data_IF_226921128831
#
_entry.id   IF_226921128831
#
_cell.length_a   1.000
_cell.length_b   1.000
_cell.length_c   1.000
_cell.angle_alpha   90.00
_cell.angle_beta   90.00
_cell.angle_gamma   90.00
#
_symmetry.space_group_name_H-M   'P 1'
#
loop_
_entity.id
_entity.type
_entity.pdbx_description
1 polymer ?
#
# COMPACT_ATOMS: atom_id res chain seq x y z
N UNK A 1 26.35 13.21 -6.24
CA UNK A 1 27.45 11.92 -6.44
C UNK A 1 26.47 10.91 -5.99
N UNK A 2 25.98 10.22 -6.64
CA UNK A 2 24.56 8.87 -6.54
C UNK A 2 26.18 7.74 -6.05
N UNK A 3 25.84 7.86 -4.36
CA UNK A 3 26.77 6.75 -4.04
C UNK A 3 25.97 5.30 -3.75
N UNK A 4 26.73 4.52 -4.28
CA UNK A 4 26.86 2.85 -3.52
C UNK A 4 25.86 1.73 -4.32
N UNK A 5 24.39 2.31 -4.11
CA UNK A 5 23.03 1.44 -3.81
C UNK A 5 22.87 0.75 -5.17
N UNK A 6 22.86 1.87 -6.52
CA UNK A 6 23.08 1.02 -7.88
C UNK A 6 22.96 -0.10 -7.99
N UNK A 7 23.80 -0.70 -7.50
CA UNK A 7 24.09 -2.37 -7.45
C UNK A 7 23.37 -3.30 -6.95
N UNK A 8 22.39 -2.77 -5.98
CA UNK A 8 21.86 -3.84 -4.74
C UNK A 8 20.88 -4.33 -5.71
N UNK A 9 20.57 -5.48 -5.33
CA UNK A 9 19.51 -6.24 -6.22
C UNK A 9 18.48 -6.17 -4.77
N UNK A 10 17.00 -5.73 -5.56
CA UNK A 10 16.00 -5.41 -4.86
C UNK A 10 14.62 -6.93 -4.45
N UNK A 11 15.20 -7.25 -5.88
CA UNK A 11 14.10 -8.42 -5.85
C UNK A 11 14.73 -9.67 -7.17
N UNK A 12 14.57 -10.88 -7.13
CA UNK A 12 15.29 -11.76 -8.11
C UNK A 12 14.07 -12.40 -8.34
N UNK A 13 14.06 -13.59 -9.49
CA UNK A 13 13.08 -14.86 -9.99
C UNK A 13 14.08 -15.19 -10.94
N UNK A 14 14.43 -17.25 -10.39
CA UNK A 14 14.99 -17.85 -11.18
C UNK A 14 14.13 -19.12 -11.56
N UNK A 15 14.11 -19.36 -12.51
CA UNK A 15 13.85 -20.75 -13.28
C UNK A 15 12.20 -20.66 -13.29
N UNK A 16 11.44 -19.45 -13.18
CA UNK A 16 9.92 -19.28 -13.06
C UNK A 16 9.01 -19.95 -14.83
N UNK A 17 8.36 -20.35 -14.28
CA UNK A 17 7.42 -21.19 -15.15
C UNK A 17 6.09 -20.95 -14.66
N UNK A 18 5.12 -20.42 -15.41
CA UNK A 18 3.57 -21.18 -15.00
C UNK A 18 2.78 -21.28 -16.44
N UNK A 19 1.76 -22.27 -16.03
CA UNK A 19 0.69 -22.45 -16.87
C UNK A 19 -0.90 -22.19 -16.11
N UNK A 20 -1.23 -22.11 -17.31
CA UNK A 20 -2.65 -21.88 -16.81
C UNK A 20 -3.15 -23.43 -16.91
N UNK A 21 -3.61 -23.68 -15.91
CA UNK A 21 -4.48 -25.05 -16.11
C UNK A 21 -5.56 -24.91 -16.63
N UNK A 22 -6.47 -24.17 -16.80
CA UNK A 22 -7.77 -24.19 -17.41
C UNK A 22 -7.72 -24.47 -19.35
N UNK A 23 -6.67 -24.58 -19.11
CA UNK A 23 -6.44 -24.95 -21.04
C UNK A 23 -5.33 -24.99 -21.38
N UNK A 24 -4.14 -25.58 -20.12
CA UNK A 24 -2.68 -26.10 -20.06
C UNK A 24 -1.52 -25.28 -20.97
N UNK A 25 -2.07 -23.72 -20.91
CA UNK A 25 -1.67 -22.83 -21.90
C UNK A 25 0.11 -22.69 -20.43
N UNK A 26 1.61 -22.57 -21.49
CA UNK A 26 2.37 -22.08 -20.48
C UNK A 26 2.51 -20.85 -20.82
N UNK A 27 2.47 -19.62 -19.84
CA UNK A 27 2.39 -18.35 -20.06
C UNK A 27 3.82 -17.90 -20.12
N UNK A 28 4.65 -18.54 -19.22
CA UNK A 28 5.86 -18.15 -18.42
C UNK A 28 6.65 -19.33 -18.42
N UNK A 29 7.77 -18.81 -19.48
CA UNK A 29 8.90 -20.38 -19.48
C UNK A 29 10.05 -19.63 -19.03
N UNK A 30 10.99 -20.95 -17.84
CA UNK A 30 12.18 -20.26 -17.46
C UNK A 30 12.73 -18.63 -17.32
N UNK A 31 11.86 -17.97 -16.43
CA UNK A 31 12.40 -16.96 -16.65
C UNK A 31 13.09 -16.30 -15.44
N UNK A 32 13.87 -15.83 -15.59
CA UNK A 32 15.15 -15.40 -14.43
C UNK A 32 15.59 -13.92 -15.10
N UNK A 33 15.20 -13.32 -13.64
CA UNK A 33 15.24 -11.61 -13.50
C UNK A 33 15.48 -11.18 -12.38
N UNK A 34 16.54 -10.03 -12.26
CA UNK A 34 17.02 -9.39 -11.21
C UNK A 34 16.55 -7.88 -11.40
N UNK A 35 16.10 -7.46 -10.22
CA UNK A 35 15.77 -5.71 -10.52
C UNK A 35 16.95 -5.20 -9.58
N UNK A 36 16.90 -3.99 -9.85
CA UNK A 36 18.09 -3.69 -8.84
C UNK A 36 17.75 -2.24 -8.12
N UNK A 37 17.75 -1.70 -6.96
CA UNK A 37 17.31 -0.52 -6.45
C UNK A 37 17.48 0.44 -7.42
N UNK A 38 16.19 1.69 -7.96
CA UNK A 38 15.83 2.74 -8.60
C UNK A 38 16.06 2.06 -9.99
N UNK A 39 15.97 1.27 -10.27
CA UNK A 39 14.95 0.61 -11.50
C UNK A 39 13.94 1.12 -12.14
N UNK A 40 13.62 1.61 -13.36
CA UNK A 40 12.67 1.62 -13.76
C UNK A 40 12.58 0.90 -15.21
N UNK A 41 11.99 -0.31 -15.18
CA UNK A 41 11.63 -1.35 -15.84
C UNK A 41 10.05 -1.31 -16.52
N UNK A 42 10.23 -1.94 -17.99
CA UNK A 42 9.47 -1.80 -18.96
C UNK A 42 8.92 -3.45 -19.66
N UNK A 43 7.75 -3.71 -19.13
CA UNK A 43 7.27 -5.16 -19.81
C UNK A 43 5.96 -4.63 -21.11
N UNK A 44 6.98 -5.37 -22.70
CA UNK A 44 6.33 -4.95 -23.57
C UNK A 44 5.48 -6.46 -24.24
N UNK A 45 4.73 -6.77 -24.84
CA UNK A 45 4.18 -7.91 -25.15
C UNK A 45 3.24 -7.71 -25.81
N UNK A 46 2.24 -8.65 -27.16
CA UNK A 46 1.21 -8.74 -27.66
C UNK A 46 0.42 -9.11 -26.76
N UNK A 47 -0.98 -8.98 -26.38
CA UNK A 47 -2.03 -9.13 -25.51
C UNK A 47 -2.30 -10.92 -25.69
N UNK A 48 -2.22 -11.21 -23.88
CA UNK A 48 -2.12 -12.80 -23.60
C UNK A 48 -0.45 -13.61 -23.48
N UNK A 49 0.31 -12.15 -23.76
CA UNK A 49 1.80 -12.89 -23.68
C UNK A 49 2.25 -13.10 -22.10
N UNK A 50 1.24 -12.89 -21.08
CA UNK A 50 1.81 -13.26 -19.86
C UNK A 50 2.18 -11.85 -19.36
N UNK A 51 2.18 -10.97 -19.25
CA UNK A 51 2.84 -9.58 -19.06
C UNK A 51 1.50 -9.34 -17.40
N UNK A 52 0.90 -9.49 -17.69
CA UNK A 52 -0.12 -8.95 -16.24
C UNK A 52 0.07 -10.33 -14.93
N UNK A 53 0.13 -11.76 -15.77
CA UNK A 53 0.63 -12.97 -14.76
C UNK A 53 2.01 -12.35 -13.94
N UNK A 54 2.70 -12.58 -14.83
CA UNK A 54 4.26 -11.89 -14.59
C UNK A 54 4.06 -10.77 -13.37
N UNK A 55 3.78 -9.78 -13.50
CA UNK A 55 3.11 -8.47 -12.37
C UNK A 55 2.32 -9.25 -11.24
N UNK A 56 1.25 -9.81 -11.60
CA UNK A 56 0.60 -10.53 -10.30
C UNK A 56 1.85 -11.53 -9.50
N UNK A 57 2.27 -12.56 -10.12
CA UNK A 57 3.86 -13.07 -8.90
C UNK A 57 4.50 -12.43 -8.90
N UNK A 58 5.09 -11.17 -9.10
CA UNK A 58 5.93 -10.28 -8.82
C UNK A 58 5.38 -9.54 -7.70
N UNK A 59 4.23 -9.18 -7.60
CA UNK A 59 3.05 -8.75 -6.45
C UNK A 59 2.74 -9.78 -5.58
N UNK A 60 3.15 -10.77 -5.67
CA UNK A 60 2.68 -12.16 -4.45
C UNK A 60 1.08 -12.17 -4.85
N UNK A 61 0.40 -11.73 -5.50
CA UNK A 61 -1.03 -12.14 -6.22
C UNK A 61 -1.36 -13.40 -6.32
N UNK A 62 -0.53 -14.03 -7.54
CA UNK A 62 -0.31 -15.52 -7.79
C UNK A 62 0.82 -15.71 -7.06
N UNK A 63 0.55 -17.45 -6.49
CA UNK A 63 1.58 -18.30 -5.76
C UNK A 63 1.72 -19.38 -6.56
N UNK A 64 0.93 -19.84 -7.66
CA UNK A 64 0.61 -20.52 -8.00
C UNK A 64 1.58 -20.98 -9.87
N UNK A 65 3.11 -20.88 -9.24
CA UNK A 65 3.72 -20.85 -10.07
C UNK A 65 5.08 -22.26 -9.82
N UNK A 66 6.25 -22.03 -10.97
CA UNK A 66 7.25 -22.98 -10.30
C UNK A 66 8.34 -22.45 -10.36
N UNK A 67 9.49 -22.36 -9.58
CA UNK A 67 10.89 -21.83 -9.80
C UNK A 67 10.56 -21.13 -8.13
N UNK A 68 11.55 -20.21 -8.47
CA UNK A 68 11.69 -18.81 -6.96
C UNK A 68 11.39 -17.18 -7.23
N UNK A 69 11.08 -16.82 -6.37
CA UNK A 69 10.60 -15.38 -6.46
C UNK A 69 11.31 -15.05 -4.89
N UNK A 70 12.12 -14.11 -4.93
CA UNK A 70 12.92 -13.77 -3.78
C UNK A 70 12.94 -11.78 -3.73
N UNK A 71 12.25 -11.27 -2.50
CA UNK A 71 12.60 -10.41 -2.07
C UNK A 71 13.71 -9.74 -1.03
N UNK A 72 14.14 -8.90 -1.29
CA UNK A 72 15.07 -8.47 -0.21
C UNK A 72 14.58 -7.93 0.81
N UNK A 73 15.30 -8.31 2.07
CA UNK A 73 14.52 -7.48 3.41
C UNK A 73 14.01 -6.37 3.20
N UNK A 74 12.73 -5.77 4.06
CA UNK A 74 12.81 -4.29 4.04
C UNK A 74 12.17 -3.56 3.06
N UNK A 75 12.13 -4.09 1.86
CA UNK A 75 11.21 -3.75 0.72
C UNK A 75 9.78 -4.04 0.37
N UNK A 76 8.64 -3.51 -0.04
CA UNK A 76 7.13 -3.58 0.20
C UNK A 76 7.11 -3.77 -1.43
N UNK A 77 5.85 -4.03 -1.67
CA UNK A 77 5.66 -4.09 -3.64
C UNK A 77 3.87 -3.38 -3.36
N UNK A 78 3.56 -2.73 -4.25
CA UNK A 78 2.67 -1.97 -4.87
C UNK A 78 2.19 -2.57 -5.61
N UNK A 79 1.13 -2.94 -5.93
CA UNK A 79 0.62 -3.41 -7.30
C UNK A 79 -1.17 -2.32 -7.40
N UNK A 80 -0.74 -1.83 -8.75
CA UNK A 80 -1.75 -1.32 -9.54
C UNK A 80 -2.59 -1.84 -10.27
N UNK A 81 -3.40 -2.14 -10.42
CA UNK A 81 -4.30 -2.89 -11.17
C UNK A 81 -4.62 -2.43 -11.99
N UNK A 82 -4.97 -3.04 -13.65
CA UNK A 82 -5.69 -2.22 -14.83
C UNK A 82 -7.05 -1.68 -14.54
N UNK A 83 -7.58 -2.41 -14.07
CA UNK A 83 -9.25 -2.32 -13.47
C UNK A 83 -9.07 -2.29 -11.73
N UNK A 84 -8.82 -1.11 -11.31
CA UNK A 84 -9.03 -1.44 -9.90
C UNK A 84 -9.82 -1.85 -9.19
N UNK A 85 -10.68 -2.83 -8.64
CA UNK A 85 -11.93 -2.59 -7.44
C UNK A 85 -11.76 -1.83 -6.45
N UNK A 86 -12.83 -0.59 -6.78
CA UNK A 86 -12.96 0.37 -5.48
C UNK A 86 -13.98 -0.28 -5.22
N UNK A 87 -14.50 -0.26 -3.59
CA UNK A 87 -15.93 -0.83 -2.68
C UNK A 87 -17.17 0.94 -3.58
N UNK A 88 -18.31 0.50 -4.09
CA UNK A 88 -19.03 1.20 -4.85
C UNK A 88 -19.84 2.04 -3.83
N UNK A 89 -20.04 1.60 -2.76
CA UNK A 89 -20.55 1.81 -1.65
C UNK A 89 -19.98 3.17 -0.84
N UNK A 90 -18.89 3.72 -1.49
CA UNK A 90 -17.94 4.46 -0.84
C UNK A 90 -17.55 5.83 -1.45
N UNK A 91 -17.74 6.81 -0.27
CA UNK A 91 -16.75 7.74 -1.37
C UNK A 91 -15.50 7.95 -1.41
N UNK A 92 -14.92 8.77 -2.62
CA UNK A 92 -13.66 8.73 -2.86
C UNK A 92 -12.78 9.35 -1.58
N UNK A 93 -13.03 10.12 -0.73
CA UNK A 93 -12.36 10.53 0.46
C UNK A 93 -12.18 9.15 1.27
N UNK A 94 -13.43 8.18 1.69
CA UNK A 94 -13.51 7.00 1.94
C UNK A 94 -12.56 5.89 1.69
N UNK A 95 -12.54 5.95 0.56
CA UNK A 95 -11.08 4.45 -0.46
C UNK A 95 -10.06 5.46 0.04
N UNK A 96 -9.76 6.54 -0.10
CA UNK A 96 -8.43 7.43 -0.14
C UNK A 96 -7.42 6.74 1.72
N UNK A 97 -8.64 7.15 2.47
CA UNK A 97 -8.24 6.83 3.64
C UNK A 97 -8.33 5.08 3.93
N UNK A 98 -8.82 4.57 3.52
CA UNK A 98 -8.22 2.90 3.86
C UNK A 98 -6.87 2.68 3.08
N UNK A 99 -6.14 3.96 2.98
CA UNK A 99 -4.64 3.62 2.59
C UNK A 99 -4.19 4.25 3.88
N UNK A 100 -4.56 4.54 4.99
CA UNK A 100 -4.11 5.52 5.75
C UNK A 100 -4.99 4.51 7.45
N UNK A 101 -5.46 4.33 7.64
CA UNK A 101 -6.45 3.48 8.28
C UNK A 101 -5.73 3.43 9.85
N UNK A 102 -4.48 2.62 9.61
CA UNK A 102 -3.32 2.38 10.91
C UNK A 102 -2.81 3.52 11.49
N UNK A 103 -2.70 4.75 10.98
CA UNK A 103 -2.46 6.14 10.83
C UNK A 103 -3.74 6.85 11.67
N UNK A 104 -4.91 6.94 11.37
CA UNK A 104 -6.36 7.48 11.69
C UNK A 104 -6.67 6.70 13.09
N UNK A 105 -6.49 4.94 13.32
CA UNK A 105 -6.66 4.76 14.48
C UNK A 105 -5.79 4.83 15.38
N UNK A 106 -4.51 4.80 14.85
CA UNK A 106 -3.36 5.55 16.23
C UNK A 106 -4.05 7.15 16.68
N UNK A 107 -4.61 8.16 15.77
CA UNK A 107 -5.11 9.25 16.13
C UNK A 107 -6.01 9.04 16.81
N UNK A 108 -7.09 8.74 17.08
CA UNK A 108 -7.85 8.11 17.51
C UNK A 108 -8.02 7.64 18.75
N UNK A 109 -6.98 6.86 18.87
CA UNK A 109 -6.60 5.81 20.15
C UNK A 109 -5.56 7.00 21.27
N UNK A 110 -4.96 7.64 20.70
CA UNK A 110 -4.23 9.01 21.21
C UNK A 110 -5.26 9.81 21.50
N UNK A 111 -6.43 10.41 21.11
CA UNK A 111 -7.50 10.93 21.51
C UNK A 111 -8.30 10.61 22.90
N UNK A 112 -8.53 9.35 23.14
CA UNK A 112 -9.00 8.71 23.71
C UNK A 112 -8.58 7.86 24.83
N UNK A 113 -7.24 7.93 24.61
CA UNK A 113 -5.94 8.15 26.22
C UNK A 113 -6.19 9.22 26.53
N UNK A 114 -6.35 10.25 26.06
CA UNK A 114 -6.12 11.77 26.17
C UNK A 114 -7.43 12.26 27.67
N UNK A 115 -8.40 11.59 26.84
CA UNK A 115 -9.74 11.56 27.58
C UNK A 115 -9.83 10.62 28.57
N UNK A 116 -9.32 9.54 28.42
CA UNK A 116 -8.80 8.85 29.82
C UNK A 116 -8.26 9.29 31.02
N UNK A 117 -7.33 10.10 31.08
CA UNK A 117 -6.68 10.93 32.18
C UNK A 117 -7.10 11.44 32.72
N UNK A 118 -8.22 11.82 32.43
CA UNK A 118 -9.53 12.36 33.16
C UNK A 118 -10.49 11.94 34.22
N UNK A 119 -10.14 10.53 33.38
CA UNK A 119 -11.40 9.74 34.56
C UNK A 119 -11.01 9.53 35.76
N UNK A 120 -11.56 9.09 36.61
CA UNK A 120 -11.29 8.37 37.96
C UNK A 120 -10.84 7.30 38.48
N UNK A 121 -11.54 6.53 37.60
CA UNK A 121 -10.85 5.17 37.26
C UNK A 121 -9.52 4.88 36.79
N UNK A 122 -9.13 5.75 36.06
CA UNK A 122 -7.43 5.69 35.85
C UNK A 122 -6.70 6.89 36.90
N UNK A 123 -7.05 8.38 36.64
CA UNK A 123 -6.17 8.96 37.80
C UNK A 123 -5.97 8.33 39.43
N UNK A 124 -6.50 7.13 39.70
CA UNK A 124 -6.80 7.00 41.32
C UNK A 124 -6.16 5.50 41.22
N UNK A 125 -5.78 4.89 39.81
CA UNK A 125 -5.00 3.73 39.83
C UNK A 125 -3.50 3.89 39.18
N UNK A 126 -2.40 4.01 40.01
CA UNK A 126 -1.21 4.02 39.17
C UNK A 126 -1.12 2.89 38.06
N UNK A 127 -1.57 1.86 38.33
CA UNK A 127 -0.64 0.67 37.50
C UNK A 127 -1.36 1.02 35.77
N UNK A 128 -3.03 1.65 36.03
CA UNK A 128 -3.52 2.09 34.73
C UNK A 128 -3.11 3.17 34.16
N UNK A 129 -2.70 4.39 35.28
CA UNK A 129 -2.03 5.37 34.84
C UNK A 129 -0.70 5.50 33.72
N UNK A 130 -0.06 4.90 34.46
CA UNK A 130 1.55 4.47 33.88
C UNK A 130 1.87 3.23 32.88
N UNK A 131 0.72 2.49 32.11
CA UNK A 131 -0.04 1.80 31.23
C UNK A 131 -0.59 2.67 30.05
N UNK A 132 -1.14 3.99 30.44
CA UNK A 132 -1.73 4.97 29.29
C UNK A 132 -0.41 5.86 29.32
N UNK A 133 0.40 6.15 29.94
CA UNK A 133 1.24 6.98 29.46
C UNK A 133 2.36 6.00 28.75
N UNK A 134 2.73 4.85 29.26
CA UNK A 134 3.52 3.94 27.89
C UNK A 134 2.68 4.03 26.83
N UNK A 135 1.75 3.76 26.60
CA UNK A 135 0.69 3.81 25.39
C UNK A 135 0.90 5.25 24.72
N UNK A 136 0.79 6.17 25.13
CA UNK A 136 0.35 7.43 24.65
C UNK A 136 1.78 7.61 23.75
N UNK A 137 3.22 7.70 24.81
CA UNK A 137 4.42 7.65 24.07
C UNK A 137 4.67 6.72 23.01
N UNK A 138 4.05 5.41 22.91
CA UNK A 138 4.12 4.88 21.46
C UNK A 138 3.61 5.18 20.28
N UNK A 139 2.16 5.88 20.93
CA UNK A 139 1.54 6.64 19.70
C UNK A 139 2.24 7.96 19.13
N UNK A 140 2.20 8.22 20.02
CA UNK A 140 2.72 9.84 19.79
C UNK A 140 4.05 9.50 18.70
N UNK A 141 4.68 8.31 19.42
CA UNK A 141 6.19 8.52 18.17
C UNK A 141 5.75 7.86 17.08
N UNK A 142 4.59 7.36 16.64
CA UNK A 142 3.58 6.72 15.57
C UNK A 142 3.47 8.10 14.79
N UNK A 143 2.47 8.90 15.68
CA UNK A 143 1.92 10.36 14.98
C UNK A 143 2.99 10.89 14.47
N UNK A 144 4.21 11.28 14.84
CA UNK A 144 4.95 12.33 14.87
C UNK A 144 6.31 11.70 13.23
N UNK A 145 6.84 10.49 13.94
CA UNK A 145 6.81 9.83 12.53
C UNK A 145 6.13 9.91 11.25
N UNK A 146 5.02 9.82 11.10
CA UNK A 146 4.08 9.65 10.02
C UNK A 146 3.50 11.62 10.01
N UNK A 147 4.14 12.37 10.40
CA UNK A 147 3.59 13.62 10.61
C UNK A 147 2.14 13.71 10.72
N UNK A 148 1.15 12.65 11.17
CA UNK A 148 -0.05 12.54 11.24
C UNK A 148 -0.68 13.84 11.40
N UNK A 149 -0.39 14.59 12.37
CA UNK A 149 -1.03 15.85 13.04
C UNK A 149 -1.73 16.44 11.23
N UNK A 150 -1.02 16.53 10.03
CA UNK A 150 -0.93 16.66 9.15
C UNK A 150 -1.69 16.10 7.72
N UNK A 151 -2.25 14.95 8.65
CA UNK A 151 -2.98 13.76 7.63
C UNK A 151 -3.78 14.66 6.61
N UNK A 152 -4.66 15.15 6.82
CA UNK A 152 -6.14 15.48 5.80
C UNK A 152 -5.09 16.78 4.76
N UNK A 153 -4.37 17.49 5.58
CA UNK A 153 -3.44 18.58 4.21
C UNK A 153 -2.78 17.15 3.06
N UNK A 154 -1.86 16.15 3.56
CA UNK A 154 -1.29 15.43 3.24
C UNK A 154 -2.52 14.43 1.83
N UNK A 155 -3.98 14.04 2.55
CA UNK A 155 -4.49 13.83 1.74
C UNK A 155 -5.10 14.15 0.32
N UNK A 156 -5.35 15.54 0.45
CA UNK A 156 -5.97 16.67 0.32
C UNK A 156 -4.70 17.04 -0.95
N UNK A 157 -3.75 17.34 -0.54
CA UNK A 157 -2.70 17.56 -1.92
C UNK A 157 -2.29 16.23 -2.77
N UNK A 158 -2.42 15.34 -2.37
CA UNK A 158 -1.98 13.68 -2.66
C UNK A 158 -3.13 13.96 -4.14
N UNK A 159 -4.65 14.46 -3.53
CA UNK A 159 -5.57 13.92 -4.10
C UNK A 159 -5.48 15.21 -5.56
N UNK A 160 -5.30 16.47 -4.93
CA UNK A 160 -5.10 17.35 -6.25
C UNK A 160 -4.14 17.01 -7.00
N UNK A 161 -2.83 16.30 -6.44
CA UNK A 161 -1.73 16.44 -7.84
C UNK A 161 -1.98 15.21 -9.08
N UNK A 162 -2.85 14.20 -8.06
CA UNK A 162 -3.69 13.18 -9.00
C UNK A 162 -4.89 13.50 -9.57
N UNK A 163 -5.36 14.78 -9.47
CA UNK A 163 -6.79 15.39 -10.12
C UNK A 163 -7.41 14.23 -9.89
N UNK A 164 -7.95 13.68 -8.66
CA UNK A 164 -8.91 12.82 -8.21
C UNK A 164 -10.31 13.76 -8.36
N UNK A 165 -11.35 12.79 -8.48
CA UNK A 165 -12.34 13.45 -8.32
C UNK A 165 -12.83 14.11 -7.12
N UNK A 166 -13.84 15.09 -6.74
CA UNK A 166 -14.86 15.48 -5.63
C UNK A 166 -14.51 14.47 -4.36
N UNK A 167 -14.38 15.07 -3.22
CA UNK A 167 -13.71 13.87 -2.22
C UNK A 167 -14.84 13.21 -1.43
N UNK A 168 -16.62 13.84 -1.85
CA UNK A 168 -17.75 13.25 -1.31
C UNK A 168 -18.37 12.28 -2.59
N UNK A 169 -17.75 12.48 -3.77
CA UNK A 169 -18.13 12.25 -4.91
C UNK A 169 -18.35 10.47 -4.67
N UNK A 170 -19.60 9.74 -5.06
CA UNK A 170 -20.15 8.16 -4.80
C UNK A 170 -18.56 7.47 -5.81
N UNK A 171 -18.16 6.49 -5.07
CA UNK A 171 -17.45 5.48 -6.35
C UNK A 171 -18.03 5.10 -7.44
N UNK A 172 -19.05 4.90 -7.44
CA UNK A 172 -20.59 3.82 -8.32
C UNK A 172 -20.25 5.63 -9.39
N UNK A 173 -20.14 6.25 -9.54
CA UNK A 173 -20.24 7.35 -10.74
C UNK A 173 -19.29 7.59 -11.32
N UNK A 174 -17.80 6.69 -10.76
CA UNK A 174 -16.86 7.24 -11.19
C UNK A 174 -16.61 6.60 -12.84
N UNK A 175 -16.08 7.38 -13.43
CA UNK A 175 -15.29 6.48 -14.98
C UNK A 175 -13.98 5.93 -14.71
N UNK A 176 -13.72 4.94 -15.49
CA UNK A 176 -13.19 3.98 -15.60
C UNK A 176 -11.56 4.84 -15.43
N UNK A 177 -11.14 6.11 -16.08
CA UNK A 177 -9.99 6.93 -15.42
C UNK A 177 -9.74 7.47 -14.28
N UNK A 178 -11.13 8.08 -13.51
CA UNK A 178 -10.93 8.57 -12.46
C UNK A 178 -11.11 7.37 -11.42
N UNK A 179 -11.72 6.23 -11.61
CA UNK A 179 -11.23 5.05 -10.56
C UNK A 179 -9.95 4.82 -10.38
N UNK A 180 -9.01 4.90 -11.72
CA UNK A 180 -7.36 4.68 -11.89
C UNK A 180 -7.06 5.77 -11.11
N UNK A 181 -7.24 7.17 -11.28
CA UNK A 181 -6.33 8.38 -10.49
C UNK A 181 -6.73 7.69 -8.54
N UNK A 182 -8.16 7.41 -8.48
CA UNK A 182 -8.34 6.85 -6.87
C UNK A 182 -7.39 6.36 -6.06
N UNK A 183 -6.89 4.99 -6.93
CA UNK A 183 -6.58 3.86 -6.64
C UNK A 183 -5.23 3.99 -7.13
N UNK A 184 -4.95 4.95 -7.62
CA UNK A 184 -3.60 5.13 -7.61
C UNK A 184 -3.02 6.48 -6.74
N UNK A 185 -3.95 7.11 -6.21
CA UNK A 185 -4.01 7.95 -5.20
C UNK A 185 -3.67 7.33 -3.50
N UNK A 186 -4.83 6.05 -3.53
CA UNK A 186 -4.39 5.07 -2.34
C UNK A 186 -3.39 3.94 -2.48
N UNK A 187 -2.69 3.70 -3.55
CA UNK A 187 -1.58 3.18 -3.28
C UNK A 187 0.04 4.05 -3.19
N UNK A 188 -0.13 5.02 -3.40
CA UNK A 188 1.08 5.70 -3.20
C UNK A 188 0.67 6.38 -1.92
N UNK A 189 -0.46 7.15 -0.98
CA UNK A 189 -0.41 6.78 0.64
C UNK A 189 -0.25 6.00 1.07
N UNK A 190 -0.40 4.94 1.05
CA UNK A 190 -0.12 3.87 2.19
C UNK A 190 1.66 3.75 1.84
N UNK A 191 2.57 4.54 1.31
CA UNK A 191 4.08 4.93 1.95
C UNK A 191 3.79 5.32 3.06
#
# INVERSE_FOLDING_TARGET
>A
MATVDDKKIIFSMVGLNKTIQQNNKQVLKNIYLSFFYGAKIGIIGLNGSGKSTLLKIIAGLDKSYQGEVVFSPGYSVGYLAQEPYLDPTKTVKEIVMEGVLPIVDALAEYEEINQKFGLPEYYEDQDKMDKLFSRQAELQDIIDATDAWNLDSKLERAMDALRCPPEDQSVEHLSGGERRRVALCLSLIHI
#
